data_IF_634322646351
#
_entry.id   IF_634322646351
#
_cell.length_a   1.000
_cell.length_b   1.000
_cell.length_c   1.000
_cell.angle_alpha   90.00
_cell.angle_beta   90.00
_cell.angle_gamma   90.00
#
_symmetry.space_group_name_H-M   'P 1'
#
loop_
_entity.id
_entity.type
_entity.pdbx_description
1 polymer ?
#
# COMPACT_ATOMS: atom_id res chain seq x y z
N UNK A 1 24.73 -42.11 6.01
CA UNK A 1 23.67 -41.21 5.49
C UNK A 1 22.78 -40.32 6.53
N UNK A 2 22.79 -40.92 7.79
CA UNK A 2 22.08 -39.48 8.84
C UNK A 2 22.51 -38.06 8.68
N UNK A 3 24.18 -37.84 8.61
CA UNK A 3 24.78 -36.49 8.79
C UNK A 3 24.23 -35.68 7.62
N UNK A 4 23.85 -36.23 6.40
CA UNK A 4 23.74 -35.05 5.34
C UNK A 4 22.14 -34.21 5.71
N UNK A 5 21.06 -35.09 6.38
CA UNK A 5 19.91 -34.96 6.61
C UNK A 5 20.10 -33.74 7.70
N UNK A 6 20.89 -34.17 8.56
CA UNK A 6 21.00 -32.80 9.72
C UNK A 6 21.47 -31.53 9.17
N UNK A 7 22.52 -31.77 8.79
CA UNK A 7 23.07 -30.10 7.89
C UNK A 7 22.33 -29.58 7.17
N UNK A 8 21.32 -30.31 6.18
CA UNK A 8 20.46 -29.46 5.35
C UNK A 8 19.25 -28.96 6.54
N UNK A 9 19.22 -29.46 7.57
CA UNK A 9 17.76 -29.31 8.26
C UNK A 9 18.41 -27.55 9.11
N UNK A 10 20.11 -28.32 9.30
CA UNK A 10 20.51 -26.74 10.19
C UNK A 10 20.62 -25.25 8.85
N UNK A 11 21.11 -25.87 7.74
CA UNK A 11 20.73 -24.65 6.63
C UNK A 11 19.51 -24.18 6.31
N UNK A 12 18.36 -25.01 6.47
CA UNK A 12 17.23 -24.42 6.24
C UNK A 12 16.47 -23.65 7.82
N UNK A 13 16.86 -24.10 8.97
CA UNK A 13 16.54 -23.04 9.82
C UNK A 13 17.47 -21.75 10.19
N UNK A 14 18.36 -21.49 9.66
CA UNK A 14 19.04 -20.98 9.54
C UNK A 14 19.14 -19.18 8.53
N UNK A 15 18.62 -20.02 7.44
CA UNK A 15 17.54 -19.39 6.16
C UNK A 15 16.40 -18.48 6.30
N UNK A 16 16.14 -18.84 7.43
CA UNK A 16 14.92 -18.36 7.36
C UNK A 16 14.49 -17.18 8.51
N UNK A 17 15.18 -16.83 9.39
CA UNK A 17 15.41 -15.62 10.36
C UNK A 17 15.29 -14.61 9.37
N UNK A 18 14.63 -13.97 8.64
CA UNK A 18 14.06 -13.02 8.77
C UNK A 18 14.35 -12.03 9.55
N UNK A 19 14.77 -10.86 10.29
CA UNK A 19 15.43 -10.08 11.13
C UNK A 19 14.05 -9.08 11.59
N UNK A 20 13.11 -8.73 11.83
CA UNK A 20 12.11 -7.41 12.03
C UNK A 20 12.89 -6.22 11.27
N UNK A 21 14.40 -5.60 11.21
CA UNK A 21 14.72 -4.89 10.53
C UNK A 21 14.78 -4.93 9.09
N UNK A 22 14.93 -6.25 8.45
CA UNK A 22 14.93 -6.53 7.58
C UNK A 22 12.84 -6.36 6.55
N UNK A 23 11.93 -6.83 7.26
CA UNK A 23 10.78 -6.81 7.15
C UNK A 23 10.66 -5.44 7.06
N UNK A 24 11.22 -4.32 8.19
CA UNK A 24 10.35 -3.19 8.02
C UNK A 24 11.23 -2.09 6.77
N UNK A 25 12.51 -2.50 6.39
CA UNK A 25 13.28 -2.41 4.95
C UNK A 25 12.42 -2.33 3.91
N UNK A 26 12.04 -3.47 3.59
CA UNK A 26 11.13 -4.05 2.33
C UNK A 26 10.27 -3.35 2.88
N UNK A 27 9.39 -3.27 3.41
CA UNK A 27 8.27 -2.26 3.42
C UNK A 27 8.36 -0.72 3.72
N UNK A 28 9.66 -0.02 3.92
CA UNK A 28 9.81 1.04 3.72
C UNK A 28 10.20 1.64 1.88
N UNK A 29 10.89 0.56 1.67
CA UNK A 29 11.33 0.84 -0.07
C UNK A 29 10.07 0.05 -0.89
N UNK A 30 9.07 -0.19 -0.37
CA UNK A 30 7.62 -0.28 -0.93
C UNK A 30 7.17 1.01 -0.89
N UNK A 31 7.12 1.63 0.07
CA UNK A 31 6.11 3.16 -0.22
C UNK A 31 6.74 4.20 -0.61
N UNK A 32 8.45 3.97 -0.52
CA UNK A 32 9.44 5.07 -1.15
C UNK A 32 9.02 5.02 -2.70
N UNK A 33 8.88 3.85 -3.03
CA UNK A 33 8.33 3.54 -4.64
C UNK A 33 6.61 3.74 -4.93
N UNK A 34 5.88 4.01 -4.06
CA UNK A 34 4.63 4.20 -4.08
C UNK A 34 4.39 5.60 -4.38
N UNK A 35 5.06 6.26 -3.14
CA UNK A 35 5.34 8.00 -3.29
C UNK A 35 5.98 8.11 -5.00
N UNK A 36 7.20 7.73 -5.04
CA UNK A 36 7.60 8.48 -6.62
C UNK A 36 7.01 8.11 -7.65
N UNK A 37 6.43 7.02 -7.62
CA UNK A 37 5.44 6.41 -8.31
C UNK A 37 3.97 7.47 -8.59
N UNK A 38 3.48 7.66 -7.57
CA UNK A 38 1.94 8.87 -7.17
C UNK A 38 2.52 9.99 -7.61
N UNK A 39 3.69 10.45 -7.12
CA UNK A 39 4.37 12.35 -7.45
C UNK A 39 4.88 11.95 -8.73
N UNK A 40 4.97 10.94 -9.84
CA UNK A 40 5.69 10.89 -10.81
C UNK A 40 4.47 11.08 -11.87
N UNK A 41 3.24 10.22 -11.68
CA UNK A 41 2.02 10.68 -12.27
C UNK A 41 0.94 11.63 -12.20
N UNK A 42 1.28 12.52 -10.47
CA UNK A 42 0.51 13.69 -10.81
C UNK A 42 0.59 14.33 -12.13
N UNK A 43 1.30 14.85 -12.76
CA UNK A 43 1.22 15.66 -13.75
C UNK A 43 0.17 15.42 -14.57
N UNK A 44 0.64 14.03 -15.22
CA UNK A 44 -0.18 13.46 -16.09
C UNK A 44 -1.91 13.49 -15.63
N UNK A 45 -2.64 13.23 -14.48
CA UNK A 45 -3.72 13.32 -13.89
C UNK A 45 -4.35 14.88 -14.04
N UNK A 46 -3.14 15.62 -13.63
CA UNK A 46 -3.45 16.98 -13.46
C UNK A 46 -4.23 17.41 -15.02
N UNK A 47 -3.55 17.31 -16.17
CA UNK A 47 -3.80 17.58 -17.13
C UNK A 47 -4.97 16.93 -17.94
N UNK A 48 -5.47 15.59 -17.63
CA UNK A 48 -6.83 14.70 -18.73
C UNK A 48 -7.50 14.87 -17.22
N UNK A 49 -7.72 16.32 -16.50
CA UNK A 49 -8.61 16.59 -15.54
C UNK A 49 -8.59 17.91 -15.97
N UNK A 50 -7.89 18.97 -16.38
CA UNK A 50 -8.09 19.95 -17.43
C UNK A 50 -8.79 19.72 -17.65
N UNK A 51 -9.07 19.04 -18.78
CA UNK A 51 -10.11 18.84 -20.36
C UNK A 51 -11.09 18.69 -19.96
N UNK A 52 -11.77 18.24 -18.87
CA UNK A 52 -13.02 17.32 -18.13
C UNK A 52 -13.61 18.75 -17.97
N UNK A 53 -15.03 18.75 -18.70
CA UNK A 53 -15.88 19.64 -18.35
C UNK A 53 -16.14 19.82 -16.79
N UNK A 54 -16.10 20.70 -15.69
CA UNK A 54 -16.15 21.11 -14.23
C UNK A 54 -17.51 20.27 -14.24
N UNK A 55 -18.90 20.51 -14.54
CA UNK A 55 -19.95 19.77 -14.43
C UNK A 55 -19.80 18.29 -14.31
N UNK A 56 -18.70 17.50 -14.73
CA UNK A 56 -18.55 16.02 -14.71
C UNK A 56 -17.63 15.57 -13.94
N UNK A 57 -17.04 17.02 -13.65
CA UNK A 57 -16.07 16.05 -11.93
C UNK A 57 -16.86 16.23 -11.20
N UNK A 58 -17.81 16.46 -10.56
CA UNK A 58 -18.47 16.03 -9.90
C UNK A 58 -19.33 14.28 -9.63
N UNK A 59 -19.68 14.48 -10.76
CA UNK A 59 -20.20 12.96 -10.91
C UNK A 59 -18.55 11.94 -11.07
N UNK A 60 -17.63 12.70 -11.46
CA UNK A 60 -16.08 11.49 -11.46
C UNK A 60 -15.84 11.49 -9.93
N UNK A 61 -15.67 12.53 -9.26
CA UNK A 61 -15.15 12.82 -7.72
C UNK A 61 -16.18 11.21 -6.80
N UNK A 62 -17.10 11.42 -7.19
CA UNK A 62 -18.46 10.57 -6.31
C UNK A 62 -17.90 8.99 -6.84
N UNK A 63 -17.18 8.99 -8.29
CA UNK A 63 -17.06 7.09 -8.97
C UNK A 63 -15.37 7.15 -7.90
N UNK A 64 -14.71 8.35 -7.98
CA UNK A 64 -13.42 7.84 -7.50
C UNK A 64 -13.49 7.51 -6.23
N UNK A 65 -14.55 8.44 -4.87
CA UNK A 65 -14.92 8.00 -3.61
C UNK A 65 -15.59 6.61 -3.48
N UNK A 66 -16.14 5.88 -4.35
CA UNK A 66 -16.94 4.40 -4.23
C UNK A 66 -15.45 3.45 -4.71
N UNK A 67 -14.89 4.03 -5.11
CA UNK A 67 -13.90 3.14 -5.68
C UNK A 67 -12.49 3.01 -4.97
N UNK A 68 -11.99 4.28 -4.16
CA UNK A 68 -11.53 4.74 -3.23
C UNK A 68 -11.63 3.69 -2.16
N UNK A 69 -12.92 3.81 -1.53
CA UNK A 69 -13.81 2.89 -0.16
C UNK A 69 -13.54 1.60 -0.67
N UNK A 70 -14.00 0.85 -1.82
CA UNK A 70 -14.11 -0.47 -2.27
C UNK A 70 -12.72 -0.88 -1.81
N UNK A 71 -11.44 0.00 -2.56
CA UNK A 71 -9.59 -0.36 -2.62
C UNK A 71 -9.59 -0.60 -1.02
N UNK A 72 -9.82 0.47 -0.57
CA UNK A 72 -9.87 0.44 1.45
C UNK A 72 -10.38 -0.78 2.24
N UNK A 73 -11.46 -0.98 1.67
CA UNK A 73 -11.73 -2.55 2.37
C UNK A 73 -10.97 -3.95 1.70
N UNK A 74 -10.56 -3.57 0.48
CA UNK A 74 -9.97 -5.07 0.00
C UNK A 74 -8.39 -5.09 0.56
N UNK A 75 -8.15 -3.44 0.75
CA UNK A 75 -6.96 -3.94 1.45
C UNK A 75 -6.60 -3.93 3.21
N UNK A 76 -7.44 -3.91 3.38
CA UNK A 76 -8.03 -4.66 5.10
C UNK A 76 -8.33 -5.73 5.15
N UNK A 77 -8.82 -6.41 4.26
CA UNK A 77 -9.36 -7.82 3.97
C UNK A 77 -7.98 -8.95 3.56
N UNK A 78 -6.97 -7.97 2.83
CA UNK A 78 -6.05 -8.69 2.34
C UNK A 78 -4.84 -8.15 3.98
N UNK A 79 -5.34 -9.30 4.81
CA UNK A 79 -3.95 -9.40 5.24
C UNK A 79 -3.05 -10.68 5.04
N UNK A 80 -1.39 -9.71 5.80
CA UNK A 80 -0.58 -10.91 5.98
C UNK A 80 -0.68 -11.81 6.96
N UNK A 81 -1.81 -12.27 7.94
CA UNK A 81 -1.79 -12.99 8.55
C UNK A 81 -2.49 -14.06 8.29
N UNK A 82 -3.06 -14.21 7.49
CA UNK A 82 -3.74 -15.69 6.47
C UNK A 82 -2.94 -16.08 5.54
N UNK A 83 -1.61 -15.26 5.15
CA UNK A 83 -0.65 -15.88 4.39
C UNK A 83 0.31 -16.40 5.21
N UNK A 84 0.96 -17.74 4.63
CA UNK A 84 1.67 -18.38 5.31
C UNK A 84 3.68 -17.55 4.39
N UNK A 85 3.63 -16.80 5.21
CA UNK A 85 4.93 -15.80 5.16
C UNK A 85 6.09 -16.42 5.50
N UNK A 86 6.41 -17.36 5.88
CA UNK A 86 7.50 -18.49 5.90
C UNK A 86 8.16 -18.58 4.42
N UNK A 87 6.51 -18.65 3.90
CA UNK A 87 7.03 -19.15 2.58
C UNK A 87 7.69 -17.39 1.50
N UNK A 88 8.46 -17.94 0.70
CA UNK A 88 9.44 -16.49 0.29
C UNK A 88 7.97 -16.06 -1.02
N UNK A 89 7.83 -17.30 -1.60
CA UNK A 89 6.51 -16.73 -3.01
C UNK A 89 5.27 -16.48 -2.18
N UNK A 90 4.84 -16.84 -1.21
CA UNK A 90 4.02 -16.40 -1.03
C UNK A 90 4.22 -14.94 -0.05
N UNK A 91 5.10 -14.55 0.84
CA UNK A 91 5.55 -13.75 1.04
C UNK A 91 5.69 -12.32 -0.15
N UNK A 92 6.24 -12.48 -1.03
CA UNK A 92 6.02 -12.44 -2.57
C UNK A 92 5.06 -11.33 -2.78
N UNK A 93 4.22 -12.59 -3.14
CA UNK A 93 3.03 -12.35 -3.76
C UNK A 93 2.16 -11.27 -2.58
N UNK A 94 2.10 -11.74 -1.28
CA UNK A 94 1.26 -10.75 -0.49
C UNK A 94 1.86 -9.29 -0.18
N UNK A 95 3.12 -9.20 -0.86
CA UNK A 95 3.58 -7.68 -0.47
C UNK A 95 3.36 -7.06 -2.58
N UNK A 96 3.32 -7.90 -3.08
CA UNK A 96 2.92 -7.41 -4.43
C UNK A 96 1.61 -6.72 -4.27
N UNK A 97 0.25 -7.78 -3.87
CA UNK A 97 -1.08 -7.31 -3.48
C UNK A 97 -1.32 -6.30 -2.28
N UNK A 98 -0.40 -6.38 -1.36
CA UNK A 98 -0.72 -4.80 -0.74
C UNK A 98 -0.17 -3.61 -1.42
N UNK A 99 1.46 -3.70 -2.22
CA UNK A 99 1.35 -2.87 -3.11
C UNK A 99 1.05 -2.04 -3.97
N UNK A 100 0.28 -2.98 -4.74
CA UNK A 100 -1.10 -2.96 -5.42
C UNK A 100 -2.47 -1.62 -4.80
N UNK A 101 -2.64 -2.43 -4.12
CA UNK A 101 -3.55 -1.53 -3.53
C UNK A 101 -3.25 -0.45 -2.89
N UNK A 102 -2.22 -0.30 -1.96
CA UNK A 102 -1.41 1.00 -1.26
C UNK A 102 -1.44 2.22 -2.81
N UNK A 103 -1.02 1.68 -3.91
CA UNK A 103 -0.33 2.29 -4.54
C UNK A 103 -1.88 2.55 -5.54
N UNK A 104 -2.49 2.07 -5.89
CA UNK A 104 -4.20 2.43 -6.55
C UNK A 104 -4.76 3.46 -5.52
N UNK A 105 -4.78 3.06 -4.38
CA UNK A 105 -5.03 4.13 -3.21
C UNK A 105 -4.83 5.78 -3.30
N UNK A 106 -3.26 5.04 -3.19
CA UNK A 106 -2.23 6.98 -3.32
C UNK A 106 -2.87 7.48 -4.65
N UNK A 107 -3.55 7.08 -6.06
CA UNK A 107 -3.38 7.19 -7.03
C UNK A 107 -4.73 8.13 -7.18
N UNK A 108 -5.54 6.87 -6.10
CA UNK A 108 -7.31 7.53 -6.10
C UNK A 108 -7.45 8.58 -5.16
N UNK A 109 -6.12 8.87 -3.97
CA UNK A 109 -6.29 10.28 -2.76
C UNK A 109 -6.05 11.11 -4.16
N UNK A 110 -5.27 11.18 -4.86
CA UNK A 110 -4.69 12.13 -5.55
C UNK A 110 -5.13 12.81 -6.28
N UNK A 111 -6.21 11.51 -6.96
CA UNK A 111 -6.71 12.13 -7.97
C UNK A 111 -8.13 12.88 -7.45
N UNK A 112 -8.62 12.45 -6.11
CA UNK A 112 -9.64 13.33 -5.72
C UNK A 112 -9.27 14.87 -5.02
N UNK A 113 -7.90 14.75 -4.33
CA UNK A 113 -7.26 16.19 -4.40
C UNK A 113 -7.36 17.37 -5.70
N UNK A 114 -6.67 16.32 -6.32
CA UNK A 114 -6.66 17.61 -8.02
C UNK A 114 -8.17 17.61 -8.16
N UNK A 115 -9.11 16.67 -8.22
CA UNK A 115 -10.20 17.17 -8.33
C UNK A 115 -11.25 18.43 -7.37
N UNK A 116 -10.94 18.16 -6.31
CA UNK A 116 -11.31 19.47 -5.32
C UNK A 116 -10.93 20.37 -6.16
N UNK A 117 -9.18 20.58 -6.23
CA UNK A 117 -8.72 21.64 -6.50
C UNK A 117 -9.92 22.42 -7.58
N UNK A 118 -10.41 21.82 -8.43
CA UNK A 118 -11.06 22.38 -9.90
C UNK A 118 -12.49 22.95 -8.83
N UNK A 119 -13.12 22.08 -7.95
CA UNK A 119 -14.49 21.87 -8.12
C UNK A 119 -14.71 23.11 -6.73
N UNK A 120 -13.81 23.22 -5.46
CA UNK A 120 -13.87 23.48 -4.21
C UNK A 120 -12.24 23.93 -3.85
N UNK A 121 -11.36 25.18 -4.69
CA UNK A 121 -10.60 25.77 -4.47
C UNK A 121 -10.34 25.93 -3.33
N UNK A 122 -11.48 26.83 -2.66
CA UNK A 122 -11.17 27.34 -0.89
C UNK A 122 -10.77 25.86 -0.26
N UNK A 123 -11.43 24.77 -0.79
CA UNK A 123 -10.92 23.61 0.21
C UNK A 123 -10.30 22.84 -0.17
N UNK A 124 -9.23 22.87 -0.78
CA UNK A 124 -8.30 22.23 -1.79
C UNK A 124 -7.09 21.79 -0.50
N UNK A 125 -6.70 22.95 0.22
CA UNK A 125 -5.37 22.88 0.97
C UNK A 125 -6.33 21.97 2.47
N UNK A 126 -7.38 21.69 3.05
CA UNK A 126 -8.10 20.93 3.97
C UNK A 126 -8.02 19.13 3.61
N UNK A 127 -8.47 19.43 2.22
CA UNK A 127 -8.76 17.96 1.71
C UNK A 127 -7.27 17.73 1.33
N UNK A 128 -6.17 18.44 0.87
CA UNK A 128 -4.61 17.78 1.06
C UNK A 128 -4.44 16.99 2.38
N UNK A 129 -4.58 18.03 3.03
CA UNK A 129 -4.08 17.52 5.04
C UNK A 129 -4.71 16.15 5.27
N UNK A 130 -6.24 16.47 5.11
CA UNK A 130 -6.88 14.83 5.27
C UNK A 130 -6.96 13.85 4.55
N UNK A 131 -6.18 13.87 3.17
CA UNK A 131 -5.55 13.21 2.08
C UNK A 131 -4.47 12.40 2.79
N UNK A 132 -3.14 13.28 3.42
CA UNK A 132 -2.21 13.28 3.75
C UNK A 132 -2.19 12.29 4.96
N UNK A 133 -2.99 12.48 6.02
CA UNK A 133 -3.56 11.63 7.24
C UNK A 133 -3.80 10.43 7.11
N UNK A 134 -4.94 10.19 5.82
CA UNK A 134 -5.20 8.94 5.64
C UNK A 134 -4.52 8.01 4.77
N UNK A 135 -3.70 8.67 4.05
CA UNK A 135 -2.83 7.43 3.49
C UNK A 135 -1.38 7.61 4.67
N UNK A 136 -1.24 8.52 5.33
CA UNK A 136 -0.30 8.08 6.19
C UNK A 136 -0.74 6.83 7.65
N UNK A 137 -2.17 7.21 8.16
CA UNK A 137 -2.85 5.88 8.23
C UNK A 137 -3.39 4.64 7.93
N UNK A 138 -2.81 4.52 6.14
CA UNK A 138 -2.65 3.44 5.30
C UNK A 138 -1.84 2.38 5.36
N UNK A 139 -0.83 3.72 5.28
CA UNK A 139 0.85 2.84 5.69
C UNK A 139 1.21 2.46 6.49
N UNK A 140 0.80 3.26 7.96
CA UNK A 140 1.16 2.80 9.32
C UNK A 140 0.32 1.46 9.47
N UNK A 141 -0.98 1.09 9.28
CA UNK A 141 -1.60 0.12 9.19
C UNK A 141 -0.97 -1.27 8.53
N UNK A 142 -0.31 -0.98 6.57
CA UNK A 142 0.08 -2.05 6.52
C UNK A 142 1.59 -2.61 7.11
N UNK A 143 2.55 -1.16 7.87
CA UNK A 143 3.47 -1.63 8.98
C UNK A 143 3.31 -2.52 9.92
N UNK A 144 2.09 -1.99 10.24
CA UNK A 144 1.55 -2.78 11.70
C UNK A 144 1.19 -4.73 11.52
N UNK A 145 0.81 -4.27 10.17
CA UNK A 145 0.11 -5.83 9.99
C UNK A 145 1.11 -6.74 9.43
N UNK A 146 2.47 -5.95 8.64
CA UNK A 146 3.71 -6.94 8.06
C UNK A 146 4.76 -7.55 9.27
N UNK A 147 4.66 -6.11 10.72
CA UNK A 147 5.81 -6.92 11.51
C UNK A 147 4.76 -7.46 12.38
N UNK A 148 3.70 -7.88 12.85
CA UNK A 148 2.90 -8.36 13.68
C UNK A 148 2.69 -9.54 13.45
N UNK A 149 2.82 -9.85 11.95
CA UNK A 149 2.94 -11.46 11.28
C UNK A 149 4.55 -12.47 11.69
N UNK A 150 5.61 -11.15 12.35
CA UNK A 150 6.92 -11.88 12.40
C UNK A 150 7.17 -11.96 13.91
N UNK A 151 5.99 -11.12 14.65
CA UNK A 151 6.12 -10.83 15.74
C UNK A 151 5.04 -12.48 17.09
N UNK A 152 4.20 -12.52 16.20
CA UNK A 152 3.39 -13.78 16.87
C UNK A 152 3.85 -15.48 16.18
N UNK A 153 5.24 -15.34 15.72
CA UNK A 153 5.54 -16.95 15.37
C UNK A 153 5.70 -17.62 17.02
N UNK A 154 4.90 -19.23 17.38
CA UNK A 154 4.97 -19.64 18.53
C UNK A 154 6.85 -20.18 18.62
N UNK A 155 7.02 -20.03 20.07
CA UNK A 155 8.42 -21.05 20.29
C UNK A 155 7.97 -22.22 19.93
#
# INVERSE_FOLDING_TARGET
MLKITSIAKEKSSISNRLTVKRALLENTVKHLVIIFITTSVYGLIYNELEIVKLSSIGDFLSLISILLVTVCFANFASSYEITDISKHWMRVLSQCASFAFILLIAILLETMVIGIKFVYPLLHRLFLIFTLFLFSGIVLYDYWDFVRCFARRPK
#
